data_IF_698642896909
#
_entry.id   IF_698642896909
#
_cell.length_a   1.000
_cell.length_b   1.000
_cell.length_c   1.000
_cell.angle_alpha   90.00
_cell.angle_beta   90.00
_cell.angle_gamma   90.00
#
_symmetry.space_group_name_H-M   'P 1'
#
loop_
_entity.id
_entity.type
_entity.pdbx_description
1 polymer ?
#
# COMPACT_ATOMS: atom_id res chain seq x y z
N UNK A 1 2.44 25.11 8.32
CA UNK A 1 2.56 23.37 8.30
C UNK A 1 1.96 23.14 6.67
N UNK A 2 2.71 22.52 5.72
CA UNK A 2 2.24 22.32 4.11
C UNK A 2 1.49 20.84 4.54
N UNK A 3 0.41 20.39 4.19
CA UNK A 3 -0.34 18.97 4.10
C UNK A 3 -0.48 18.98 2.44
N UNK A 4 -0.37 17.89 2.40
CA UNK A 4 -0.80 17.14 1.00
C UNK A 4 -1.61 15.75 1.30
N UNK A 5 -2.70 14.97 0.55
CA UNK A 5 -3.18 14.25 0.80
C UNK A 5 -3.67 14.02 -0.68
N UNK A 6 -3.77 12.38 -1.42
CA UNK A 6 -3.96 11.79 -2.59
C UNK A 6 -3.79 10.52 -2.56
N UNK A 7 -5.12 10.17 -3.81
CA UNK A 7 -5.29 8.98 -3.95
C UNK A 7 -4.94 8.05 -4.46
N UNK A 8 -4.09 6.88 -4.00
CA UNK A 8 -3.79 5.70 -5.33
C UNK A 8 -5.25 5.06 -5.36
N UNK A 9 -4.99 5.03 -6.93
CA UNK A 9 -6.01 4.26 -7.52
C UNK A 9 -5.80 3.03 -8.75
N UNK A 10 -6.41 2.61 -9.33
CA UNK A 10 -6.09 0.80 -10.51
C UNK A 10 -5.68 -0.34 -9.54
N UNK A 11 -5.52 -0.57 -8.30
CA UNK A 11 -5.57 -1.87 -7.91
C UNK A 11 -5.36 -1.61 -5.96
N UNK A 12 -5.91 -2.80 -5.74
CA UNK A 12 -5.61 -3.37 -4.13
C UNK A 12 -4.23 -2.91 -3.82
N UNK A 13 -4.08 -2.56 -2.40
CA UNK A 13 -2.70 -2.10 -1.94
C UNK A 13 -2.38 -3.48 -1.75
N UNK A 14 -0.88 -3.36 -2.40
CA UNK A 14 -0.01 -5.19 -2.28
C UNK A 14 1.05 -4.71 -1.13
N UNK A 15 1.19 -5.39 -0.35
CA UNK A 15 2.14 -5.15 0.39
C UNK A 15 3.98 -5.59 0.21
N UNK A 16 4.85 -5.34 1.18
CA UNK A 16 6.18 -5.54 0.83
C UNK A 16 6.28 -6.85 1.22
N UNK A 17 6.55 -8.00 0.15
CA UNK A 17 6.49 -9.31 0.13
C UNK A 17 7.95 -10.20 1.47
N UNK A 18 7.74 -10.93 1.67
CA UNK A 18 8.99 -11.50 2.08
C UNK A 18 9.60 -12.41 0.80
N UNK A 19 11.12 -12.36 0.93
CA UNK A 19 11.74 -12.80 -0.39
C UNK A 19 11.26 -14.08 -0.09
N UNK A 20 11.55 -14.58 -1.43
CA UNK A 20 11.45 -16.53 -1.75
C UNK A 20 12.86 -16.51 -2.28
N UNK A 21 12.98 -17.87 -1.45
CA UNK A 21 14.46 -18.20 -1.99
C UNK A 21 13.89 -19.06 -3.06
N UNK A 22 15.02 -19.24 -4.18
CA UNK A 22 14.70 -20.10 -5.73
C UNK A 22 15.95 -21.02 -5.87
N UNK A 23 16.91 -21.46 -4.57
CA UNK A 23 18.02 -22.20 -5.05
C UNK A 23 19.44 -21.26 -5.29
N UNK A 24 20.61 -21.75 -5.60
CA UNK A 24 21.79 -21.42 -5.42
C UNK A 24 21.83 -19.57 -4.96
N UNK A 25 21.57 -19.28 -3.80
CA UNK A 25 21.50 -18.18 -3.54
C UNK A 25 20.68 -17.08 -3.62
N UNK A 26 19.64 -17.07 -4.81
CA UNK A 26 18.48 -16.63 -5.35
C UNK A 26 17.88 -16.12 -4.82
N UNK A 27 17.52 -15.18 -4.65
CA UNK A 27 16.01 -14.41 -3.98
C UNK A 27 15.64 -13.64 -4.71
N UNK A 28 13.97 -13.76 -4.71
CA UNK A 28 12.83 -13.07 -5.83
C UNK A 28 11.66 -12.35 -4.90
N UNK A 29 11.24 -11.48 -5.19
CA UNK A 29 10.00 -11.11 -4.32
C UNK A 29 8.91 -11.76 -4.35
N UNK A 30 8.14 -12.29 -3.07
CA UNK A 30 6.83 -12.97 -2.63
C UNK A 30 5.39 -12.18 -3.53
N UNK A 31 5.67 -11.04 -3.43
CA UNK A 31 4.60 -10.23 -3.99
C UNK A 31 4.42 -9.68 -5.23
N UNK A 32 4.12 -10.78 -6.00
CA UNK A 32 3.72 -10.27 -7.76
C UNK A 32 3.63 -8.80 -7.80
N UNK A 33 2.58 -8.32 -7.10
CA UNK A 33 1.86 -7.10 -6.77
C UNK A 33 2.77 -5.92 -6.26
N UNK A 34 3.13 -6.31 -5.90
CA UNK A 34 4.08 -4.61 -4.96
C UNK A 34 5.03 -4.11 -6.40
N UNK A 35 5.47 -4.44 -7.21
CA UNK A 35 5.97 -3.17 -8.09
C UNK A 35 4.99 -2.70 -8.82
N UNK A 36 3.84 -2.85 -9.59
CA UNK A 36 2.84 -2.06 -9.89
C UNK A 36 2.21 -1.43 -8.89
N UNK A 37 1.58 -1.85 -7.89
CA UNK A 37 1.29 -1.08 -6.32
C UNK A 37 2.29 -0.13 -6.35
N UNK A 38 3.71 0.23 -5.93
CA UNK A 38 4.69 1.18 -6.13
C UNK A 38 4.75 2.34 -7.25
N UNK A 39 4.61 1.70 -8.19
CA UNK A 39 4.25 2.43 -9.77
C UNK A 39 3.80 3.18 -9.79
N UNK A 40 1.55 2.96 -8.77
CA UNK A 40 0.81 3.64 -8.94
C UNK A 40 0.96 4.81 -7.76
N UNK A 41 1.86 4.36 -6.45
CA UNK A 41 1.90 5.43 -5.77
C UNK A 41 2.75 6.22 -6.15
N UNK A 42 3.94 5.48 -6.89
CA UNK A 42 4.77 7.28 -7.13
C UNK A 42 4.10 7.89 -7.99
N UNK A 43 3.45 7.13 -9.23
CA UNK A 43 2.61 7.90 -10.24
C UNK A 43 1.57 8.99 -9.34
N UNK A 44 1.04 8.52 -8.47
CA UNK A 44 -0.06 9.48 -7.94
C UNK A 44 0.71 10.19 -6.77
N UNK A 45 1.82 10.07 -6.56
CA UNK A 45 2.67 11.40 -5.35
C UNK A 45 3.32 12.41 -6.99
N UNK A 46 3.86 12.12 -7.46
CA UNK A 46 4.23 12.80 -8.64
C UNK A 46 3.30 13.87 -9.57
N UNK A 47 1.59 13.27 -9.41
CA UNK A 47 1.05 13.85 -10.39
C UNK A 47 0.32 15.41 -9.28
N UNK A 48 0.75 15.07 -7.99
CA UNK A 48 0.52 16.06 -7.03
C UNK A 48 0.86 17.31 -7.60
N UNK A 49 2.09 17.59 -8.20
CA UNK A 49 3.19 18.75 -8.60
C UNK A 49 3.69 19.17 -6.71
N UNK A 50 3.55 18.55 -5.77
CA UNK A 50 4.27 19.14 -4.63
C UNK A 50 5.98 18.59 -4.82
N UNK A 51 6.39 19.50 -4.13
CA UNK A 51 7.61 19.26 -3.84
C UNK A 51 8.32 18.39 -3.28
N UNK A 52 9.57 17.21 -3.33
CA UNK A 52 9.99 16.51 -2.77
C UNK A 52 9.93 17.06 -0.99
N UNK A 53 9.83 16.58 0.09
CA UNK A 53 9.79 16.74 1.35
C UNK A 53 11.13 16.52 2.25
N UNK A 54 11.56 17.32 2.27
CA UNK A 54 12.99 17.52 3.32
C UNK A 54 12.44 17.94 4.36
N UNK A 55 13.24 16.66 5.13
CA UNK A 55 13.02 16.42 7.27
C UNK A 55 12.04 15.60 7.62
N UNK A 56 11.58 16.05 8.98
CA UNK A 56 10.37 15.00 8.98
C UNK A 56 9.37 14.88 8.70
N UNK A 57 8.25 14.05 8.65
CA UNK A 57 6.51 14.35 7.97
C UNK A 57 6.09 13.11 9.61
N UNK A 58 4.97 13.40 9.21
CA UNK A 58 3.89 12.74 9.91
C UNK A 58 2.47 12.50 8.90
N UNK A 59 2.67 11.24 8.74
CA UNK A 59 1.99 10.24 7.61
C UNK A 59 0.70 9.35 8.22
N UNK A 60 -0.22 9.96 7.37
CA UNK A 60 -1.74 8.94 7.78
C UNK A 60 -1.76 8.05 6.34
N UNK A 61 -2.08 6.80 6.71
CA UNK A 61 -2.48 6.15 5.41
C UNK A 61 -3.30 5.16 5.72
N UNK A 62 -4.75 5.22 4.62
CA UNK A 62 -5.75 4.61 4.83
C UNK A 62 -5.98 3.06 3.89
N UNK A 63 -5.57 2.11 3.85
CA UNK A 63 -5.78 1.06 2.94
C UNK A 63 -7.16 0.33 3.05
N UNK A 64 -7.52 0.84 1.39
CA UNK A 64 -9.17 0.09 1.20
C UNK A 64 -8.63 -1.30 0.27
N UNK A 65 -9.86 -2.26 0.75
CA UNK A 65 -10.19 -3.24 -0.08
C UNK A 65 -11.36 -3.85 -0.46
N UNK A 66 -11.40 -4.24 -1.27
CA UNK A 66 -12.62 -4.63 -1.39
C UNK A 66 -13.20 -5.88 -0.81
N UNK A 67 -14.61 -5.55 -0.10
CA UNK A 67 -15.37 -6.48 0.56
C UNK A 67 -15.12 -7.66 0.13
N UNK A 68 -15.14 -8.92 0.59
CA UNK A 68 -15.33 -10.25 -0.18
C UNK A 68 -16.83 -10.51 0.19
N UNK A 69 -17.27 -11.40 -1.53
CA UNK A 69 -18.65 -11.77 -1.75
C UNK A 69 -18.95 -12.34 -0.02
N UNK A 70 -18.19 -13.14 0.69
CA UNK A 70 -18.69 -13.97 1.34
C UNK A 70 -19.30 -13.06 2.56
N UNK A 71 -19.34 -11.92 2.34
CA UNK A 71 -19.54 -10.92 3.86
C UNK A 71 -20.91 -11.00 3.20
N UNK A 72 -21.33 -10.70 2.62
CA UNK A 72 -22.90 -10.57 2.00
C UNK A 72 -23.57 -12.16 2.13
N UNK A 73 -24.87 -11.16 2.08
CA UNK A 73 -25.27 -12.63 1.88
C UNK A 73 -26.27 -12.99 0.65
N UNK A 74 -27.44 -13.96 0.14
CA UNK A 74 -27.61 -13.97 -1.56
C UNK A 74 -28.50 -12.17 -1.56
N UNK A 75 -29.27 -11.86 -0.62
CA UNK A 75 -29.59 -10.69 -0.96
C UNK A 75 -29.07 -9.54 -0.93
N UNK A 76 -27.66 -9.59 -0.71
CA UNK A 76 -26.71 -8.28 -1.04
C UNK A 76 -26.41 -7.55 0.37
N UNK A 77 -27.71 -8.08 1.46
CA UNK A 77 -26.97 -7.54 2.75
C UNK A 77 -25.62 -8.01 3.38
N UNK A 78 -25.23 -7.10 4.35
CA UNK A 78 -24.23 -6.91 4.55
C UNK A 78 -24.60 -8.25 6.31
N UNK A 79 -23.85 -9.37 6.39
CA UNK A 79 -23.69 -10.66 7.10
C UNK A 79 -23.08 -9.77 8.80
N UNK A 80 -23.93 -10.06 9.82
CA UNK A 80 -23.62 -9.96 10.90
C UNK A 80 -22.46 -10.78 11.61
N UNK A 81 -22.04 -11.44 10.91
CA UNK A 81 -20.63 -12.12 11.13
C UNK A 81 -19.35 -11.63 10.25
N UNK A 82 -20.30 -10.51 9.41
CA UNK A 82 -19.00 -9.60 8.66
C UNK A 82 -18.30 -9.21 9.69
N UNK A 83 -16.62 -9.43 9.64
CA UNK A 83 -15.68 -8.33 9.92
C UNK A 83 -15.65 -6.59 9.80
N UNK A 84 -16.33 -5.77 10.55
CA UNK A 84 -16.10 -4.49 10.17
C UNK A 84 -14.93 -3.90 9.43
N UNK A 85 -13.78 -4.24 10.10
CA UNK A 85 -12.48 -4.12 9.12
C UNK A 85 -11.75 -5.17 9.00
N UNK A 86 -10.72 -4.94 8.02
CA UNK A 86 -10.00 -5.94 6.95
C UNK A 86 -9.27 -6.41 8.51
N UNK A 87 -9.61 -7.51 8.70
CA UNK A 87 -9.09 -8.84 9.63
C UNK A 87 -7.92 -10.06 8.84
N UNK A 88 -7.62 -10.17 7.57
CA UNK A 88 -6.95 -11.29 6.88
C UNK A 88 -5.71 -10.32 6.22
N UNK A 89 -5.03 -11.11 5.55
CA UNK A 89 -3.71 -11.02 4.79
C UNK A 89 -4.17 -9.89 3.40
N UNK A 90 -3.72 -8.81 3.34
CA UNK A 90 -2.11 -8.51 3.88
C UNK A 90 -2.06 -7.89 4.96
N UNK A 91 -0.36 -7.85 5.88
CA UNK A 91 -0.27 -7.22 6.58
C UNK A 91 -0.26 -5.82 7.02
N UNK A 92 -0.98 -4.98 7.56
CA UNK A 92 -0.90 -3.47 7.60
C UNK A 92 0.60 -2.79 7.27
N UNK A 93 1.33 -4.00 8.39
CA UNK A 93 3.01 -2.96 8.59
C UNK A 93 3.56 -2.81 7.02
N UNK A 94 3.30 -4.30 6.63
CA UNK A 94 4.03 -4.40 5.12
C UNK A 94 3.38 -3.68 4.08
N UNK A 95 1.85 -3.45 4.21
CA UNK A 95 1.55 -2.28 3.04
C UNK A 95 1.99 -0.99 3.12
N UNK A 96 2.33 -0.64 4.48
CA UNK A 96 2.60 0.62 5.04
C UNK A 96 4.36 0.59 4.67
N UNK A 97 5.18 -0.26 4.58
CA UNK A 97 6.36 -0.79 3.85
C UNK A 97 6.20 -0.28 2.62
N UNK A 98 5.75 -0.89 1.90
CA UNK A 98 5.80 -0.64 0.06
C UNK A 98 5.17 0.54 -0.28
N UNK A 99 4.48 1.51 0.51
CA UNK A 99 4.11 2.49 0.11
C UNK A 99 5.23 3.43 0.48
N UNK A 100 5.87 3.40 1.94
CA UNK A 100 6.77 4.17 2.10
C UNK A 100 7.97 4.57 1.38
N UNK A 101 8.63 2.83 0.88
CA UNK A 101 9.62 2.55 -0.12
C UNK A 101 9.42 3.48 -1.89
N UNK A 102 7.83 3.50 -1.94
CA UNK A 102 7.42 3.91 -3.23
C UNK A 102 7.32 5.44 -3.59
N UNK A 103 7.48 6.56 -1.75
CA UNK A 103 7.32 7.51 -1.90
C UNK A 103 8.96 8.22 -1.83
N UNK A 104 9.84 7.24 -1.41
CA UNK A 104 11.18 7.79 -1.35
C UNK A 104 11.35 7.85 -2.67
N UNK A 105 11.99 8.91 -2.69
CA UNK A 105 13.00 9.77 -4.34
C UNK A 105 11.62 10.25 -5.29
N UNK A 106 10.39 9.93 -5.25
CA UNK A 106 9.31 10.87 -5.63
C UNK A 106 8.28 12.09 -4.55
N UNK A 107 8.10 11.87 -3.35
CA UNK A 107 7.72 12.48 -2.61
C UNK A 107 8.32 12.98 -1.20
N UNK A 108 9.30 11.93 -0.53
CA UNK A 108 10.22 12.13 0.55
C UNK A 108 12.05 11.96 -0.55
N UNK A 109 12.74 12.33 0.31
CA UNK A 109 13.94 12.45 -0.12
C UNK A 109 14.56 11.43 0.13
N UNK A 110 14.59 10.79 1.36
CA UNK A 110 15.12 9.90 1.72
C UNK A 110 14.04 9.11 3.25
N UNK A 111 14.14 7.73 2.84
CA UNK A 111 12.90 6.82 3.57
C UNK A 111 13.57 6.78 5.34
N UNK A 112 15.34 6.77 5.42
CA UNK A 112 15.75 7.14 6.43
C UNK A 112 16.31 8.78 6.43
N UNK A 113 15.72 9.27 7.72
CA UNK A 113 15.88 11.08 7.79
C UNK A 113 16.76 11.16 7.64
#
# INVERSE_FOLDING_TARGET
MSAITFKVEGMAPAPQGSKRHLGKGVMIESCRNVKPWRALVTSAAIATGFPIIRGPVSMSVVFLFLRPKGHYTPKGALRASAPEHHAVKPDGSKLLRSTEDALTGSLLEDDAG
#
